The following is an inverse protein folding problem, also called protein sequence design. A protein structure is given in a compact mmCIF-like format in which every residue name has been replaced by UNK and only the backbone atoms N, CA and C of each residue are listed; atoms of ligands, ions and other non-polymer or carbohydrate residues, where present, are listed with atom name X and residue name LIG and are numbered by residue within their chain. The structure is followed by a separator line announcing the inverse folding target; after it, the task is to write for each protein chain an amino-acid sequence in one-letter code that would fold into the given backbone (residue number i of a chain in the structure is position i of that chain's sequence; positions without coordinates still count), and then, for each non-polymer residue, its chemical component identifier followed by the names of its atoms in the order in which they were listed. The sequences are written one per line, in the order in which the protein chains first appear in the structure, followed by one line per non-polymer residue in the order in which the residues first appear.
data_IF_674279130722
#
_entry.id   IF_674279130722
#
_cell.length_a   1.000
_cell.length_b   1.000
_cell.length_c   1.000
_cell.angle_alpha   90.00
_cell.angle_beta   90.00
_cell.angle_gamma   90.00
#
_symmetry.space_group_name_H-M   'P 1'
#
loop_
_entity.id
_entity.type
_entity.pdbx_description
1 polymer ?
#
# COMPACT_ATOMS: atom_id res chain seq x y z
N UNK A 1 8.53 -40.19 -30.75
CA UNK A 1 9.86 -39.57 -29.75
C UNK A 1 9.23 -37.72 -29.99
N UNK A 2 9.23 -38.33 -28.58
CA UNK A 2 8.13 -37.13 -27.59
C UNK A 2 9.29 -36.40 -27.09
N UNK A 3 9.70 -35.20 -27.75
CA UNK A 3 10.70 -34.12 -27.05
C UNK A 3 9.80 -33.64 -25.48
N UNK A 4 10.47 -34.10 -24.93
CA UNK A 4 10.45 -33.49 -23.40
C UNK A 4 11.17 -32.48 -23.34
N UNK A 5 10.08 -31.20 -23.02
CA UNK A 5 10.48 -30.41 -22.63
C UNK A 5 11.12 -30.49 -21.35
N UNK A 6 12.54 -30.09 -21.47
CA UNK A 6 13.22 -29.97 -19.88
C UNK A 6 12.93 -28.99 -20.06
N UNK A 7 11.96 -28.31 -18.73
CA UNK A 7 11.40 -26.76 -18.04
C UNK A 7 11.98 -26.64 -17.30
N UNK A 8 13.62 -26.36 -17.63
CA UNK A 8 14.75 -26.13 -16.66
C UNK A 8 14.39 -25.09 -15.61
N UNK A 9 14.18 -24.99 -14.69
CA UNK A 9 13.69 -24.16 -13.60
C UNK A 9 14.81 -23.90 -12.85
N UNK A 10 15.28 -22.76 -13.90
CA UNK A 10 16.26 -20.95 -13.38
C UNK A 10 15.74 -21.22 -12.21
N UNK A 11 16.46 -21.80 -10.94
CA UNK A 11 16.99 -21.07 -9.34
C UNK A 11 17.74 -19.84 -9.59
N UNK A 12 17.18 -18.91 -9.17
CA UNK A 12 17.34 -17.17 -8.65
C UNK A 12 17.91 -17.03 -7.32
N UNK A 13 18.35 -15.83 -7.02
CA UNK A 13 18.08 -15.49 -5.48
C UNK A 13 17.14 -14.81 -5.06
N UNK A 14 16.58 -15.51 -3.95
CA UNK A 14 15.33 -14.87 -3.32
C UNK A 14 15.67 -13.28 -2.92
N UNK A 15 15.01 -12.12 -3.17
CA UNK A 15 15.35 -10.90 -2.89
C UNK A 15 15.15 -10.91 -1.00
N UNK A 16 13.83 -11.39 -0.84
CA UNK A 16 13.81 -11.44 0.74
C UNK A 16 14.82 -12.70 1.90
N UNK A 17 14.61 -13.19 1.17
CA UNK A 17 15.44 -14.60 2.30
C UNK A 17 17.10 -14.67 2.10
N UNK A 18 17.37 -14.00 1.00
CA UNK A 18 18.49 -14.47 0.28
C UNK A 18 18.85 -15.84 0.07
N UNK A 19 17.82 -16.86 -0.42
CA UNK A 19 18.24 -18.13 -0.36
C UNK A 19 17.88 -18.34 -1.88
N UNK A 20 18.72 -19.85 -2.49
CA UNK A 20 18.63 -19.88 -3.97
C UNK A 20 17.39 -20.61 -4.49
N UNK A 21 16.29 -20.41 -4.95
CA UNK A 21 14.93 -20.95 -5.19
C UNK A 21 14.34 -20.93 -6.43
N UNK A 22 13.04 -21.45 -7.07
CA UNK A 22 12.39 -20.68 -7.81
C UNK A 22 11.53 -20.18 -7.54
N UNK A 23 11.56 -18.68 -8.10
CA UNK A 23 11.41 -17.51 -7.57
C UNK A 23 9.64 -17.53 -8.49
N UNK A 24 8.75 -16.59 -7.67
CA UNK A 24 7.01 -16.51 -8.14
C UNK A 24 7.06 -15.14 -8.61
N UNK A 25 6.26 -14.67 -9.28
CA UNK A 25 6.00 -13.53 -9.78
C UNK A 25 5.34 -12.46 -8.75
N UNK A 26 5.63 -12.24 -8.01
CA UNK A 26 5.20 -11.23 -6.90
C UNK A 26 4.81 -9.79 -7.42
N UNK A 27 3.97 -9.21 -6.59
CA UNK A 27 3.32 -7.74 -7.31
C UNK A 27 4.10 -7.26 -6.29
N UNK A 28 3.89 -6.25 -6.83
CA UNK A 28 4.30 -4.57 -6.42
C UNK A 28 2.97 -4.61 -4.92
N UNK A 29 1.96 -4.36 -5.06
CA UNK A 29 0.64 -3.71 -4.92
C UNK A 29 -0.38 -5.26 -4.93
N UNK A 30 -0.72 -5.71 -3.92
CA UNK A 30 -1.53 -7.17 -3.92
C UNK A 30 -2.22 -7.34 -5.43
N UNK A 31 -2.11 -8.73 -5.78
CA UNK A 31 -3.14 -9.02 -7.02
C UNK A 31 -4.60 -8.79 -6.79
N UNK A 32 -5.07 -9.16 -5.37
CA UNK A 32 -6.25 -9.02 -5.17
C UNK A 32 -7.39 -7.57 -5.24
N UNK A 33 -5.95 -6.45 -4.59
CA UNK A 33 -6.71 -5.14 -4.94
C UNK A 33 -7.12 -4.43 -6.24
N UNK A 34 -6.37 -4.83 -7.55
CA UNK A 34 -6.90 -4.84 -8.59
C UNK A 34 -8.07 -5.34 -8.97
N UNK A 35 -8.73 -6.53 -8.40
CA UNK A 35 -9.84 -7.14 -8.45
C UNK A 35 -10.67 -6.23 -7.61
N UNK A 36 -10.62 -5.46 -6.86
CA UNK A 36 -11.82 -5.37 -5.60
C UNK A 36 -11.76 -3.76 -6.39
N UNK A 37 -10.76 -2.88 -7.24
CA UNK A 37 -10.79 -1.53 -7.79
C UNK A 37 -11.74 -1.64 -9.30
N UNK A 38 -11.78 -2.86 -9.89
CA UNK A 38 -12.49 -3.15 -11.03
C UNK A 38 -13.95 -3.40 -10.60
N UNK A 39 -13.62 -4.24 -9.22
CA UNK A 39 -15.62 -4.67 -8.60
C UNK A 39 -16.18 -4.24 -7.93
N UNK A 40 -15.56 -2.61 -7.29
CA UNK A 40 -16.24 -2.14 -6.61
C UNK A 40 -17.19 -0.97 -6.95
N UNK A 41 -17.76 -0.76 -8.26
CA UNK A 41 -18.95 0.34 -8.71
C UNK A 41 -19.26 -0.93 -9.71
N UNK A 42 -20.67 -0.50 -10.25
CA UNK A 42 -21.54 -1.37 -11.55
C UNK A 42 -21.73 -0.29 -12.55
N UNK A 43 -21.60 -0.52 -13.89
CA UNK A 43 -21.33 -1.85 -14.10
C UNK A 43 -19.93 -2.36 -13.92
N UNK A 44 -19.65 -3.28 -13.57
CA UNK A 44 -18.05 -3.61 -13.20
C UNK A 44 -17.26 -3.46 -14.63
N UNK A 45 -16.17 -2.80 -14.34
CA UNK A 45 -15.16 -2.07 -14.99
C UNK A 45 -14.55 -3.76 -15.05
N UNK A 46 -13.70 -3.60 -17.08
CA UNK A 46 -13.44 -4.79 -17.70
C UNK A 46 -11.60 -4.56 -16.97
N UNK A 47 -11.14 -3.47 -16.74
CA UNK A 47 -9.89 -3.26 -16.01
C UNK A 47 -10.31 -1.68 -15.40
N UNK A 48 -9.10 -1.50 -14.50
CA UNK A 48 -8.71 -0.22 -13.77
C UNK A 48 -8.56 1.21 -14.75
N UNK A 49 -9.11 2.19 -14.54
CA UNK A 49 -8.43 3.39 -14.95
C UNK A 49 -6.77 3.42 -14.21
N UNK A 50 -5.84 3.98 -14.99
CA UNK A 50 -4.42 4.04 -14.42
C UNK A 50 -4.28 5.48 -15.23
N UNK A 51 -4.04 6.27 -14.15
CA UNK A 51 -3.53 7.62 -14.30
C UNK A 51 -2.03 8.09 -14.12
N UNK A 52 -0.82 8.06 -14.68
CA UNK A 52 0.23 7.86 -14.99
C UNK A 52 0.50 9.24 -15.11
N UNK A 53 1.44 9.78 -14.25
CA UNK A 53 2.19 10.96 -14.13
C UNK A 53 3.29 10.77 -15.30
N UNK A 54 4.03 10.10 -15.37
CA UNK A 54 5.36 9.84 -15.93
C UNK A 54 4.89 9.77 -17.36
N UNK A 55 4.02 9.30 -17.78
CA UNK A 55 3.30 8.47 -18.96
C UNK A 55 2.47 10.37 -19.54
N UNK A 56 2.59 11.37 -18.82
CA UNK A 56 1.42 12.06 -18.92
C UNK A 56 -0.12 11.52 -19.43
N UNK A 57 -0.62 10.56 -18.88
CA UNK A 57 -1.62 9.48 -19.36
C UNK A 57 -2.64 8.63 -18.58
N UNK A 58 -3.71 9.43 -18.71
CA UNK A 58 -5.14 8.03 -17.99
C UNK A 58 -6.03 6.93 -19.32
N UNK A 59 -5.58 5.77 -18.85
CA UNK A 59 -5.98 4.79 -19.83
C UNK A 59 -6.26 3.89 -19.08
N UNK A 60 -7.36 2.59 -19.08
CA UNK A 60 -7.66 1.24 -18.46
C UNK A 60 -6.83 0.28 -19.20
N UNK A 61 -6.54 -0.14 -18.02
CA UNK A 61 -5.32 -1.72 -18.25
C UNK A 61 -5.53 -2.19 -17.46
N UNK A 62 -5.37 -3.52 -17.50
CA UNK A 62 -5.54 -4.80 -16.63
C UNK A 62 -3.64 -5.04 -16.22
N UNK A 63 -3.07 -4.32 -16.90
CA UNK A 63 -1.50 -4.41 -16.46
C UNK A 63 -1.20 -4.42 -15.20
N UNK A 64 -0.32 -5.39 -13.97
CA UNK A 64 -0.05 -5.66 -12.67
C UNK A 64 1.24 -5.08 -13.06
N UNK A 65 2.20 -4.18 -12.24
CA UNK A 65 2.87 -3.88 -11.54
C UNK A 65 3.78 -5.38 -11.12
N UNK A 66 4.09 -6.48 -11.79
CA UNK A 66 4.73 -7.82 -11.28
C UNK A 66 6.28 -8.20 -12.15
N UNK A 67 6.78 -8.83 -11.07
CA UNK A 67 7.92 -9.50 -11.68
C UNK A 67 8.40 -10.70 -10.69
N UNK A 68 9.21 -11.54 -11.18
CA UNK A 68 9.63 -12.42 -10.18
C UNK A 68 10.90 -12.05 -9.24
N UNK A 69 10.80 -12.24 -7.89
CA UNK A 69 11.47 -11.62 -7.15
C UNK A 69 11.42 -12.39 -5.67
N UNK A 70 10.46 -13.48 -5.44
CA UNK A 70 10.03 -13.78 -3.96
C UNK A 70 9.84 -15.49 -4.16
N UNK A 71 10.74 -15.59 -3.14
CA UNK A 71 10.37 -17.83 -3.54
C UNK A 71 8.68 -18.05 -3.08
N UNK A 72 8.39 -19.03 -2.92
CA UNK A 72 6.73 -19.01 -2.62
C UNK A 72 6.77 -19.31 -0.95
N UNK A 73 7.81 -19.30 -0.36
CA UNK A 73 7.19 -19.56 1.13
C UNK A 73 7.74 -17.91 1.77
N UNK A 74 8.51 -17.15 0.97
CA UNK A 74 8.33 -15.50 1.14
C UNK A 74 7.33 -14.82 0.66
N UNK A 75 6.43 -15.15 -0.59
CA UNK A 75 5.29 -15.00 -0.85
C UNK A 75 3.91 -15.60 -0.04
N UNK A 76 3.82 -17.06 0.54
CA UNK A 76 2.66 -17.32 1.22
C UNK A 76 3.21 -16.39 2.93
N UNK A 77 4.34 -16.37 3.03
CA UNK A 77 4.66 -15.28 4.35
C UNK A 77 3.58 -13.58 4.33
N UNK A 78 3.63 -13.54 2.91
CA UNK A 78 3.29 -11.75 3.04
C UNK A 78 1.67 -11.66 2.87
N UNK A 79 1.02 -13.22 2.27
CA UNK A 79 -0.13 -13.02 2.51
C UNK A 79 -1.11 -13.59 3.79
N UNK A 80 -0.18 -14.42 4.44
CA UNK A 80 -0.96 -15.18 5.80
C UNK A 80 -0.74 -14.36 6.40
N UNK A 81 0.35 -12.90 6.62
CA UNK A 81 0.72 -11.91 7.70
C UNK A 81 0.25 -10.64 7.49
N UNK A 82 0.09 -10.32 6.09
CA UNK A 82 -0.74 -9.15 5.83
C UNK A 82 -1.69 -9.13 4.65
N UNK A 83 -1.59 -9.15 3.93
CA UNK A 83 -2.32 -9.62 2.55
C UNK A 83 -3.65 -9.28 2.78
N UNK A 84 -3.56 -11.12 2.89
CA UNK A 84 -5.37 -12.02 2.97
C UNK A 84 -6.04 -10.41 3.85
N UNK A 85 -5.50 -10.43 5.14
CA UNK A 85 -6.62 -9.92 5.98
C UNK A 85 -6.79 -8.51 6.49
N UNK A 86 -5.68 -7.62 5.88
CA UNK A 86 -5.91 -6.41 5.33
C UNK A 86 -7.08 -5.89 4.25
N UNK A 87 -6.56 -6.85 3.05
CA UNK A 87 -7.57 -6.92 1.68
C UNK A 87 -9.29 -7.02 2.04
N UNK A 88 -9.19 -8.17 3.44
CA UNK A 88 -10.08 -8.22 3.69
C UNK A 88 -11.67 -7.37 4.63
N UNK A 89 -10.64 -6.08 5.39
CA UNK A 89 -10.74 -5.02 6.24
C UNK A 89 -11.24 -3.82 5.18
N UNK A 90 -10.10 -3.51 4.18
CA UNK A 90 -10.51 -2.37 3.32
C UNK A 90 -12.04 -2.37 2.91
N UNK A 91 -12.51 -1.17 1.82
CA UNK A 91 -13.84 -1.15 1.38
C UNK A 91 -13.50 -2.06 -0.01
N UNK A 92 -14.47 -2.91 -0.11
CA UNK A 92 -14.75 -3.31 -1.38
C UNK A 92 -15.80 -3.42 -1.98
N UNK A 93 -17.16 -2.81 -1.72
CA UNK A 93 -17.89 -2.13 -2.24
C UNK A 93 -19.09 -0.81 -1.50
N UNK A 94 -19.42 -0.18 -1.73
CA UNK A 94 -20.65 1.09 -1.15
C UNK A 94 -21.02 0.22 0.63
N UNK A 95 -21.02 -0.93 0.55
CA UNK A 95 -22.12 -1.47 1.94
C UNK A 95 -20.99 -2.31 3.15
N UNK A 96 -19.78 -2.36 2.23
CA UNK A 96 -18.80 -3.40 2.66
C UNK A 96 -17.15 -2.50 3.43
N UNK A 97 -16.98 -2.15 4.09
CA UNK A 97 -16.02 -1.68 4.90
C UNK A 97 -15.80 -1.48 6.13
N UNK A 98 -15.22 -2.92 6.50
CA UNK A 98 -15.02 -3.16 7.81
C UNK A 98 -14.12 -3.09 8.82
N UNK A 99 -13.03 -2.25 8.58
CA UNK A 99 -12.19 -1.75 9.10
C UNK A 99 -12.81 0.09 9.59
N UNK A 100 -13.58 0.40 8.85
CA UNK A 100 -14.97 1.71 9.61
C UNK A 100 -15.16 1.02 9.99
N UNK A 101 -16.40 0.13 9.95
CA UNK A 101 -17.58 -0.03 10.91
C UNK A 101 -16.23 -0.78 12.51
N UNK A 102 -15.57 -1.26 12.44
CA UNK A 102 -14.59 -1.34 13.90
C UNK A 102 -14.28 -0.49 14.58
N UNK A 103 -13.66 0.89 13.80
CA UNK A 103 -13.76 2.00 14.45
C UNK A 103 -14.78 2.67 14.88
N UNK A 104 -15.93 2.39 14.04
CA UNK A 104 -17.44 3.77 14.74
C UNK A 104 -17.64 3.00 15.65
N UNK A 105 -17.45 1.23 16.35
CA UNK A 105 -17.78 0.78 17.80
C UNK A 105 -17.04 0.85 18.90
N UNK A 106 -15.60 1.92 18.38
CA UNK A 106 -14.66 1.34 19.34
C UNK A 106 -14.17 3.09 19.77
N UNK A 107 -13.78 3.25 20.84
CA UNK A 107 -13.82 4.09 22.08
C UNK A 107 -12.00 4.96 21.44
N UNK A 108 -11.93 5.74 20.85
CA UNK A 108 -10.54 6.47 20.63
C UNK A 108 -9.89 7.19 22.02
N UNK A 109 -8.42 6.44 22.66
CA UNK A 109 -7.57 6.60 23.68
C UNK A 109 -6.97 8.06 23.36
N UNK A 110 -6.77 8.47 22.41
CA UNK A 110 -6.04 9.88 22.47
C UNK A 110 -6.75 10.69 21.62
N UNK A 111 -6.39 12.14 21.84
CA UNK A 111 -7.11 13.33 21.93
C UNK A 111 -6.28 14.29 21.63
N UNK A 112 -6.15 14.90 20.51
CA UNK A 112 -5.05 16.01 19.98
C UNK A 112 -5.86 16.97 19.08
N UNK A 113 -6.16 18.16 20.02
CA UNK A 113 -6.64 19.53 19.15
C UNK A 113 -7.92 19.14 18.53
N UNK A 114 -8.95 18.27 19.23
CA UNK A 114 -9.94 17.84 17.87
C UNK A 114 -9.88 16.62 17.96
N UNK A 115 -8.83 15.94 17.16
CA UNK A 115 -8.27 15.04 16.02
C UNK A 115 -8.59 13.93 17.19
N UNK A 116 -9.08 12.55 16.98
CA UNK A 116 -9.30 11.16 17.86
C UNK A 116 -8.37 10.44 17.43
N UNK A 117 -7.59 9.82 17.77
CA UNK A 117 -6.92 8.61 17.30
C UNK A 117 -6.92 7.27 18.11
N UNK A 118 -6.91 6.22 17.42
CA UNK A 118 -6.85 5.38 17.89
C UNK A 118 -5.46 4.24 18.28
N UNK A 119 -5.84 3.89 19.35
CA UNK A 119 -4.13 2.75 19.32
C UNK A 119 -5.01 1.22 18.93
N UNK A 120 -3.79 0.65 18.77
CA UNK A 120 -4.54 -1.01 18.55
C UNK A 120 -4.98 -1.58 19.93
N UNK A 121 -5.34 -0.82 21.11
CA UNK A 121 -6.22 -1.52 22.36
C UNK A 121 -6.97 -1.00 22.25
N UNK A 122 -7.32 0.28 21.32
CA UNK A 122 -8.75 0.75 21.58
C UNK A 122 -9.80 -0.25 20.66
N UNK A 123 -9.13 -1.39 19.77
CA UNK A 123 -9.51 -1.79 18.47
C UNK A 123 -9.41 -3.36 18.84
N UNK A 124 -9.39 -3.65 20.20
CA UNK A 124 -9.05 -5.32 20.50
C UNK A 124 -9.60 -6.34 19.48
N UNK A 125 -10.52 -6.17 18.55
CA UNK A 125 -10.94 -7.22 17.71
C UNK A 125 -10.29 -7.32 16.80
N UNK A 126 -9.22 -6.24 16.16
CA UNK A 126 -8.71 -6.01 15.21
C UNK A 126 -6.90 -6.44 15.30
N UNK A 127 -5.94 -7.35 14.44
CA UNK A 127 -4.81 -7.65 14.26
C UNK A 127 -4.00 -6.87 13.73
N UNK A 128 -3.71 -5.11 14.65
CA UNK A 128 -2.79 -4.74 14.17
C UNK A 128 -1.38 -5.11 14.01
N UNK A 129 -1.36 -6.05 13.88
CA UNK A 129 0.26 -6.44 13.38
C UNK A 129 0.41 -7.48 12.13
N UNK A 130 -0.93 -7.60 11.50
CA UNK A 130 -0.94 -7.74 10.15
C UNK A 130 -1.26 -6.50 9.08
N UNK A 131 -1.73 -5.03 10.03
CA UNK A 131 -1.80 -3.77 9.20
C UNK A 131 0.07 -3.41 9.18
N UNK A 132 0.63 -3.61 9.97
CA UNK A 132 2.13 -3.37 10.18
C UNK A 132 3.01 -3.96 9.24
N UNK A 133 2.77 -5.41 9.19
CA UNK A 133 2.93 -6.11 8.16
C UNK A 133 2.90 -6.21 7.30
N UNK A 134 1.93 -5.86 6.62
CA UNK A 134 1.20 -5.19 5.24
C UNK A 134 1.94 -3.92 4.85
N UNK A 135 2.28 -2.82 5.68
CA UNK A 135 2.75 -1.96 5.27
C UNK A 135 4.33 -2.14 4.95
N UNK A 136 5.17 -3.08 5.95
CA UNK A 136 6.19 -3.02 6.08
C UNK A 136 6.39 -3.83 4.55
N UNK A 137 6.30 -5.05 4.19
CA UNK A 137 5.73 -5.75 2.66
C UNK A 137 6.10 -5.13 1.90
N UNK A 138 4.98 -3.83 1.71
CA UNK A 138 4.52 -3.27 0.59
C UNK A 138 5.95 -2.15 0.51
N UNK A 139 6.48 -1.64 1.30
CA UNK A 139 7.87 -0.73 1.48
C UNK A 139 8.80 -0.99 1.33
N UNK A 140 9.05 -2.74 1.80
CA UNK A 140 10.18 -2.98 1.84
C UNK A 140 10.52 -3.41 -0.03
N UNK A 141 9.16 -3.89 -0.53
CA UNK A 141 8.93 -4.42 -1.94
C UNK A 141 9.72 -3.22 -2.92
N UNK A 142 8.84 -2.14 -2.31
CA UNK A 142 8.79 -0.57 -3.39
C UNK A 142 10.19 -0.05 -3.42
N UNK A 143 11.24 -0.66 -2.53
CA UNK A 143 12.72 0.20 -2.28
C UNK A 143 13.54 -1.46 -2.83
N UNK A 144 13.14 -2.46 -2.37
CA UNK A 144 14.05 -3.66 -2.85
C UNK A 144 15.15 -3.78 -3.96
N UNK A 145 14.15 -3.47 -5.32
CA UNK A 145 14.17 -3.64 -6.63
C UNK A 145 13.26 -2.53 -7.58
N UNK A 146 14.38 -2.27 -8.82
CA UNK A 146 13.51 -1.35 -9.68
C UNK A 146 12.70 -2.39 -10.38
N UNK A 147 11.13 -1.79 -10.71
CA UNK A 147 9.67 -2.44 -10.77
C UNK A 147 9.55 -2.33 -12.39
N UNK A 148 10.98 -1.41 -13.32
CA UNK A 148 10.10 -1.06 -14.57
C UNK A 148 9.51 0.08 -14.95
N UNK A 149 8.85 0.32 -13.94
CA UNK A 149 7.72 1.38 -13.93
C UNK A 149 7.92 3.21 -13.54
N UNK A 150 8.08 3.81 -14.47
CA UNK A 150 8.57 5.11 -14.03
C UNK A 150 8.28 6.28 -12.71
N UNK A 151 6.63 5.47 -12.75
CA UNK A 151 6.04 6.04 -11.58
C UNK A 151 6.38 5.73 -9.86
N UNK A 152 6.76 4.71 -10.20
CA UNK A 152 7.63 4.39 -8.58
C UNK A 152 9.09 4.16 -8.51
N UNK A 153 10.17 4.43 -9.57
CA UNK A 153 11.69 3.84 -10.35
C UNK A 153 12.23 5.32 -9.17
N UNK A 154 11.87 5.90 -8.43
CA UNK A 154 12.68 6.92 -7.59
C UNK A 154 12.75 6.43 -6.14
N UNK A 155 11.83 5.00 -5.71
CA UNK A 155 11.89 4.30 -4.66
C UNK A 155 13.00 3.18 -4.42
N UNK A 156 13.40 2.97 -5.99
CA UNK A 156 14.55 2.19 -5.60
C UNK A 156 15.70 2.34 -4.60
N UNK A 157 15.82 1.56 -3.90
CA UNK A 157 17.30 1.41 -3.17
C UNK A 157 17.25 3.04 -2.36
N UNK A 158 15.76 3.60 -2.01
CA UNK A 158 15.89 4.81 -1.44
C UNK A 158 15.72 4.62 -0.03
N UNK A 159 15.53 3.43 0.21
CA UNK A 159 15.59 3.26 2.19
C UNK A 159 17.06 2.96 2.73
N UNK A 160 17.29 3.74 3.24
CA UNK A 160 18.39 3.89 4.59
C UNK A 160 18.97 2.77 4.91
N UNK A 161 20.21 1.66 5.06
CA UNK A 161 20.33 0.19 5.58
C UNK A 161 20.04 0.26 6.68
N UNK A 162 20.10 1.29 7.75
CA UNK A 162 19.22 1.72 8.94
C UNK A 162 17.54 1.12 9.16
N UNK A 163 17.15 1.40 8.31
CA UNK A 163 15.76 0.53 8.17
C UNK A 163 15.66 -0.73 7.33
N UNK A 164 16.40 -0.57 6.45
CA UNK A 164 16.11 -1.78 4.88
C UNK A 164 15.94 -3.15 6.12
N UNK A 165 17.46 -3.33 7.10
CA UNK A 165 17.80 -4.89 7.35
C UNK A 165 16.61 -4.80 8.50
N UNK A 166 16.30 -4.03 9.35
CA UNK A 166 15.39 -4.45 10.88
C UNK A 166 14.20 -4.87 9.82
N UNK A 167 13.85 -3.97 8.52
CA UNK A 167 12.43 -4.15 8.37
C UNK A 167 12.55 -5.58 7.71
N UNK A 168 13.69 -5.60 6.75
CA UNK A 168 13.50 -6.99 6.42
C UNK A 168 14.10 -8.31 7.62
N UNK A 169 14.55 -8.29 8.43
CA UNK A 169 14.42 -8.98 9.63
C UNK A 169 12.54 -9.52 10.66
N UNK A 170 12.39 -8.32 10.27
CA UNK A 170 11.01 -8.12 11.27
C UNK A 170 9.83 -9.02 9.94
N UNK A 171 10.20 -8.75 8.41
CA UNK A 171 9.33 -9.49 7.64
C UNK A 171 9.85 -10.96 7.72
N UNK A 172 10.95 -11.48 7.92
CA UNK A 172 11.03 -12.59 8.23
C UNK A 172 11.35 -13.75 9.49
N UNK A 173 10.54 -12.76 10.44
CA UNK A 173 9.90 -12.90 11.50
C UNK A 173 10.93 -13.41 12.86
N UNK A 174 12.21 -12.64 12.10
CA UNK A 174 13.70 -12.80 13.18
C UNK A 174 13.84 -11.30 14.02
N UNK A 175 12.91 -10.61 13.92
CA UNK A 175 12.55 -9.64 14.83
C UNK A 175 11.61 -9.19 15.04
N UNK A 176 11.77 -7.91 16.48
CA UNK A 176 10.11 -7.55 16.07
C UNK A 176 10.24 -6.19 15.36
N UNK A 177 8.89 -5.85 15.24
CA UNK A 177 8.63 -4.34 14.19
C UNK A 177 9.57 -3.61 15.10
N UNK A 178 10.59 -2.53 14.10
CA UNK A 178 11.74 -1.22 14.29
C UNK A 178 10.36 -0.38 15.40
N UNK A 179 11.34 -0.41 16.18
CA UNK A 179 10.70 1.15 17.61
C UNK A 179 10.49 2.21 16.29
N UNK A 180 11.64 2.95 15.87
CA UNK A 180 11.77 3.89 15.51
C UNK A 180 11.40 4.16 13.97
N UNK A 181 10.32 3.10 13.31
CA UNK A 181 9.03 2.90 12.16
C UNK A 181 8.33 3.56 12.83
N UNK A 182 6.66 4.16 12.75
CA UNK A 182 5.50 4.67 12.90
C UNK A 182 5.07 4.71 11.74
N UNK A 183 3.40 3.92 11.85
CA UNK A 183 3.01 3.59 10.85
C UNK A 183 0.95 4.52 11.31
N UNK A 184 0.75 5.57 10.42
CA UNK A 184 -0.64 5.60 10.58
C UNK A 184 -1.53 4.80 9.52
N UNK A 185 -2.48 4.57 9.72
CA UNK A 185 -3.74 4.33 9.08
C UNK A 185 -4.70 5.20 9.09
N UNK A 186 -4.98 5.87 8.03
CA UNK A 186 -6.29 6.75 7.75
C UNK A 186 -7.46 6.00 7.49
N UNK A 187 -8.17 5.82 7.78
CA UNK A 187 -9.92 5.11 7.46
C UNK A 187 -10.70 6.57 6.70
N UNK A 188 -10.90 6.09 5.68
CA UNK A 188 -12.09 7.40 4.78
C UNK A 188 -13.60 7.26 5.68
N UNK A 189 -13.56 8.36 5.71
CA UNK A 189 -15.36 8.81 6.52
C UNK A 189 -15.89 9.71 5.68
N UNK A 190 -15.37 9.95 4.35
CA UNK A 190 -16.66 10.38 3.47
C UNK A 190 -17.59 9.67 3.48
N UNK A 191 -18.81 10.15 2.89
CA UNK A 191 -20.33 9.70 2.71
C UNK A 191 -20.73 8.72 1.53
N UNK A 192 -19.58 8.65 0.80
CA UNK A 192 -18.95 8.29 -0.68
C UNK A 192 -17.96 8.06 -1.12
N UNK A 193 -17.46 6.82 -0.02
CA UNK A 193 -15.98 7.05 -0.66
C UNK A 193 -15.04 6.44 -1.51
N UNK A 194 -13.83 6.63 -2.20
CA UNK A 194 -13.46 6.68 -3.65
C UNK A 194 -12.80 5.39 -3.41
N UNK A 195 -13.00 3.99 -4.15
CA UNK A 195 -12.23 3.04 -4.01
C UNK A 195 -10.65 3.06 -4.87
N UNK A 196 -9.90 4.14 -4.50
CA UNK A 196 -8.59 4.75 -5.29
C UNK A 196 -7.56 3.54 -4.84
N UNK A 197 -6.90 2.91 -5.37
CA UNK A 197 -5.44 2.78 -5.02
C UNK A 197 -4.33 3.01 -5.66
N UNK A 198 -3.36 3.49 -4.97
CA UNK A 198 -2.23 4.32 -5.37
C UNK A 198 -0.79 3.44 -5.03
N UNK A 199 0.24 3.16 -6.23
CA UNK A 199 1.42 2.85 -6.06
C UNK A 199 1.88 3.89 -5.05
N UNK A 200 3.65 3.43 -4.14
CA UNK A 200 3.84 3.70 -2.77
C UNK A 200 4.41 5.07 -3.22
N UNK A 201 3.93 6.17 -3.13
CA UNK A 201 5.20 7.66 -3.05
C UNK A 201 5.38 8.32 -1.95
N UNK A 202 6.07 8.89 -2.29
CA UNK A 202 6.81 9.95 -1.14
C UNK A 202 8.49 10.13 -1.39
N UNK A 203 9.21 10.76 -0.69
CA UNK A 203 10.44 11.22 -0.72
C UNK A 203 11.34 10.35 0.92
N UNK A 204 11.77 9.76 0.34
CA UNK A 204 12.49 8.48 1.80
C UNK A 204 13.84 9.53 2.11
N UNK A 205 14.23 9.96 1.02
CA UNK A 205 15.49 10.26 1.59
C UNK A 205 15.37 12.17 1.95
N UNK A 206 14.29 12.96 1.53
CA UNK A 206 14.25 14.37 2.30
C UNK A 206 13.44 14.48 3.59
N UNK A 207 12.20 13.55 3.34
CA UNK A 207 11.30 13.22 4.24
C UNK A 207 10.75 12.17 5.02
N UNK A 208 11.93 11.15 4.56
CA UNK A 208 11.67 9.79 5.50
C UNK A 208 10.45 9.36 5.22
N UNK A 209 9.67 9.41 4.90
CA UNK A 209 7.99 8.99 4.74
C UNK A 209 7.75 8.87 2.99
N UNK A 210 6.90 7.69 3.44
CA UNK A 210 6.15 6.71 2.02
C UNK A 210 4.40 6.94 2.48
N UNK A 211 3.91 6.96 1.45
CA UNK A 211 2.18 6.80 1.54
C UNK A 211 2.03 5.86 0.50
N UNK A 212 0.49 5.34 1.03
CA UNK A 212 -0.08 4.74 -0.31
C UNK A 212 -1.56 4.62 0.18
N UNK A 213 -2.54 4.49 -1.04
CA UNK A 213 -4.07 4.05 -0.98
C UNK A 213 -3.76 2.79 -1.39
N UNK A 214 -5.25 1.88 -0.74
CA UNK A 214 -5.54 1.08 -0.77
C UNK A 214 -7.34 1.25 -0.78
N UNK A 215 -8.30 0.83 -1.39
CA UNK A 215 -9.79 1.16 -1.24
C UNK A 215 -9.90 1.62 0.13
N UNK A 216 -10.58 2.77 0.35
CA UNK A 216 -11.12 3.45 1.76
C UNK A 216 -10.00 3.68 2.46
N UNK A 217 -8.55 3.31 2.68
CA UNK A 217 -7.63 3.64 3.40
C UNK A 217 -6.32 4.00 2.60
N UNK A 218 -5.86 4.70 3.21
CA UNK A 218 -4.51 5.16 3.47
C UNK A 218 -3.28 4.88 4.46
N UNK A 219 -2.46 4.57 3.87
CA UNK A 219 -1.37 4.31 4.02
C UNK A 219 -0.06 5.43 4.48
N UNK A 220 0.46 5.96 5.91
CA UNK A 220 1.71 6.73 5.61
C UNK A 220 2.83 5.46 6.67
N UNK A 221 3.80 5.83 6.29
CA UNK A 221 4.92 5.14 7.02
C UNK A 221 5.83 6.38 7.23
N UNK A 222 6.48 6.56 8.39
CA UNK A 222 7.72 7.42 8.96
C UNK A 222 8.65 6.66 9.68
N UNK A 223 9.89 7.34 8.98
CA UNK A 223 11.33 6.48 9.39
C UNK A 223 11.92 7.65 10.37
N UNK A 224 12.32 7.45 11.92
CA UNK A 224 12.77 8.21 12.51
C UNK A 224 12.41 9.01 13.02
N UNK A 225 12.63 9.85 14.17
CA UNK A 225 11.82 11.43 14.39
C UNK A 225 11.56 12.49 13.50
N UNK A 226 12.87 12.33 12.28
CA UNK A 226 12.79 13.10 11.77
C UNK A 226 11.60 13.53 10.57
N UNK A 227 11.14 12.92 10.04
CA UNK A 227 9.74 12.37 9.25
C UNK A 227 8.49 13.17 9.70
N UNK A 228 8.50 13.71 11.08
CA UNK A 228 7.42 14.48 11.23
C UNK A 228 7.05 15.15 12.58
N UNK A 229 7.64 16.21 12.94
CA UNK A 229 8.30 16.81 14.08
C UNK A 229 7.49 17.05 15.56
N UNK A 230 6.20 17.02 15.34
CA UNK A 230 5.15 16.70 16.39
C UNK A 230 4.83 15.36 16.29
N UNK A 231 3.88 14.81 16.23
CA UNK A 231 3.14 13.69 15.93
C UNK A 231 4.12 11.90 16.42
N UNK A 232 5.00 11.83 15.23
CA UNK A 232 6.20 10.95 15.45
C UNK A 232 7.21 11.12 16.36
N UNK A 233 7.65 11.91 16.81
CA UNK A 233 8.58 12.20 18.25
C UNK A 233 7.23 11.94 19.26
N UNK A 234 6.09 12.11 19.86
CA UNK A 234 5.23 11.95 20.69
C UNK A 234 5.19 10.11 20.69
N UNK A 235 4.68 9.78 19.34
CA UNK A 235 4.33 8.25 19.71
C UNK A 235 5.51 7.76 19.80
N UNK A 236 6.80 7.83 19.04
CA UNK A 236 8.06 7.41 19.66
C UNK A 236 8.34 6.97 20.89
N UNK A 237 8.20 8.61 22.15
CA UNK A 237 8.43 8.34 22.65
C UNK A 237 7.01 7.44 23.67
N UNK A 238 6.03 7.49 23.37
CA UNK A 238 5.19 6.29 23.82
C UNK A 238 5.64 5.11 23.41
N UNK A 239 6.14 4.27 22.30
CA UNK A 239 6.36 3.11 22.21
C UNK A 239 5.37 2.74 21.18
N UNK A 240 4.47 4.09 20.54
CA UNK A 240 3.47 3.58 19.41
C UNK A 240 4.08 3.72 18.45
N UNK A 241 4.00 2.35 17.52
CA UNK A 241 4.02 1.90 15.99
C UNK A 241 3.09 2.09 15.35
N UNK A 242 2.02 2.54 15.54
CA UNK A 242 0.57 2.37 14.83
C UNK A 242 -0.32 3.16 15.37
N UNK A 243 -1.18 4.28 14.80
CA UNK A 243 -2.38 4.22 14.92
C UNK A 243 -3.77 4.58 13.73
N UNK A 244 -4.57 4.30 14.34
CA UNK A 244 -5.47 4.40 13.43
C UNK A 244 -6.51 5.71 13.43
N UNK A 245 -6.97 6.34 12.17
CA UNK A 245 -7.82 7.82 12.55
C UNK A 245 -8.80 8.11 11.58
N UNK A 246 -9.79 8.10 11.49
CA UNK A 246 -10.95 9.01 9.94
C UNK A 246 -10.13 10.12 9.69
N UNK A 247 -10.21 10.10 8.95
CA UNK A 247 -10.07 11.53 7.47
C UNK A 247 -10.93 11.57 6.08
N UNK A 248 -11.76 12.61 6.05
CA UNK A 248 -12.01 12.56 5.04
C UNK A 248 -11.41 12.64 3.70
N UNK A 249 -10.98 11.52 2.83
CA UNK A 249 -10.00 11.63 1.47
C UNK A 249 -10.49 13.17 0.55
N UNK A 250 -11.40 13.07 0.48
CA UNK A 250 -12.43 14.30 -0.31
C UNK A 250 -11.95 15.53 -0.53
N UNK A 251 -11.54 16.02 0.94
CA UNK A 251 -10.94 17.42 1.41
C UNK A 251 -9.41 17.26 1.18
N UNK A 252 -8.69 15.82 1.27
CA UNK A 252 -7.19 15.48 1.68
C UNK A 252 -6.38 16.26 0.27
N UNK A 253 -5.24 16.84 0.95
CA UNK A 253 -4.14 17.50 -0.48
C UNK A 253 -3.78 16.47 -1.24
N UNK A 254 -4.05 15.10 -1.04
CA UNK A 254 -3.56 14.22 -1.94
C UNK A 254 -4.95 14.04 -2.91
N UNK A 255 -5.93 14.04 -2.45
CA UNK A 255 -7.31 13.97 -3.27
C UNK A 255 -7.08 15.20 -4.36
N UNK A 256 -7.26 16.55 -3.98
CA UNK A 256 -6.71 17.86 -4.78
C UNK A 256 -5.69 17.54 -5.86
N UNK A 257 -4.65 16.86 -5.35
CA UNK A 257 -3.59 16.64 -6.29
C UNK A 257 -4.08 15.68 -7.60
N UNK A 258 -4.53 14.86 -7.25
CA UNK A 258 -5.08 13.58 -7.87
C UNK A 258 -6.32 14.33 -8.83
N UNK A 259 -7.25 15.29 -8.59
CA UNK A 259 -8.01 15.93 -9.38
C UNK A 259 -7.12 16.56 -10.17
N UNK A 260 -6.17 17.55 -9.86
CA UNK A 260 -5.74 18.31 -10.54
C UNK A 260 -4.47 17.63 -11.65
N UNK A 261 -4.06 16.26 -11.40
CA UNK A 261 -3.63 15.55 -12.14
C UNK A 261 -4.08 15.20 -13.20
N UNK A 262 -5.73 14.52 -12.91
CA UNK A 262 -6.59 13.94 -13.94
C UNK A 262 -7.05 15.01 -14.85
N UNK A 263 -7.35 16.39 -14.27
CA UNK A 263 -8.13 17.52 -15.05
C UNK A 263 -6.87 18.75 -16.16
N UNK A 264 -5.91 18.53 -15.42
CA UNK A 264 -4.64 19.41 -16.29
C UNK A 264 -3.57 18.95 -16.83
N UNK A 265 -3.05 18.00 -16.41
CA UNK A 265 -1.48 17.00 -16.83
C UNK A 265 -1.75 15.92 -17.37
N UNK A 266 -2.88 15.27 -17.66
CA UNK A 266 -3.06 13.63 -18.50
C UNK A 266 -3.95 13.78 -19.14
N UNK A 267 -3.36 13.31 -20.26
CA UNK A 267 -4.28 12.64 -21.79
C UNK A 267 -4.99 11.61 -21.42
N UNK A 268 -6.36 11.73 -22.11
CA UNK A 268 -6.80 10.64 -21.99
C UNK A 268 -6.72 9.99 -22.85
N UNK A 269 -6.44 8.15 -23.03
CA UNK A 269 -5.85 7.27 -24.23
C UNK A 269 -7.13 6.18 -24.26
N UNK A 270 -7.30 5.89 -25.47
CA UNK A 270 -8.20 4.24 -26.50
C UNK A 270 -9.47 5.03 -25.63
N UNK A 271 -10.26 3.78 -24.83
CA UNK A 271 -11.81 3.88 -24.87
C UNK A 271 -11.92 4.94 -23.68
N UNK A 272 -11.26 5.40 -22.37
CA UNK A 272 -11.84 6.25 -22.30
C UNK A 272 -11.67 7.68 -22.56
N UNK A 273 -10.83 7.94 -23.81
CA UNK A 273 -10.72 9.10 -24.63
C UNK A 273 -11.81 9.03 -25.49
N UNK A 274 -12.54 8.33 -25.53
CA UNK A 274 -13.61 7.92 -26.65
C UNK A 274 -15.38 8.52 -25.72
N UNK A 275 -15.12 7.34 -24.28
CA UNK A 275 -16.05 7.98 -23.35
C UNK A 275 -16.27 9.01 -23.18
N UNK A 276 -15.15 10.49 -22.58
CA UNK A 276 -15.47 12.11 -22.66
C UNK A 276 -15.54 12.33 -23.91
N UNK A 277 -15.89 12.16 -24.94
CA UNK A 277 -16.33 12.72 -26.36
C UNK A 277 -17.89 12.88 -25.74
N UNK A 278 -18.26 11.63 -25.19
CA UNK A 278 -20.15 11.38 -25.21
C UNK A 278 -20.69 11.96 -24.17
N UNK A 279 -20.26 12.78 -23.25
CA UNK A 279 -20.66 13.16 -22.55
C UNK A 279 -20.25 14.65 -22.45
#
# INVERSE_FOLDING_TARGET
MVEEIKNDLVEEMCELCNKSSILKNSHLMPKSLYKIITRTFSPHDSAPIWASKSQKSAYYTNSQIAKKLLCGVCEDRFNKNGEKYVIEKCLKNEHTFELKRMLEHSVPSINVEGFYYFTPNDIPKLNSDKFMYFVASIVWRATATNWSNDDIAHLNGSLPNEYKEPLRNYLLKRADFPKNIYITVCIDNDPNPLPIMSLPSGDIKKNMHVSFFIPGIKFNIFFGEKSDQQLSSTLNKLGINLIYMFRPFRSSNEYLQLLHLMGSELSLKGKLAKQSKNI
#
